data_IF_934866597856
#
_entry.id   IF_934866597856
#
_cell.length_a   1.000
_cell.length_b   1.000
_cell.length_c   1.000
_cell.angle_alpha   90.00
_cell.angle_beta   90.00
_cell.angle_gamma   90.00
#
_symmetry.space_group_name_H-M   'P 1'
#
loop_
_entity.id
_entity.type
_entity.pdbx_description
1 polymer ?
#
# COMPACT_ATOMS: atom_id res chain seq x y z
N UNK A 1 -9.07 18.28 -3.86
CA UNK A 1 -8.92 17.90 -2.58
C UNK A 1 -9.77 16.31 -2.77
N UNK A 2 -9.18 15.47 -2.13
CA UNK A 2 -9.65 14.21 -1.91
C UNK A 2 -11.00 13.99 -1.94
N UNK A 3 -12.20 13.44 -2.50
CA UNK A 3 -13.66 13.12 -2.29
C UNK A 3 -13.25 11.91 -1.47
N UNK A 4 -14.08 12.17 -0.16
CA UNK A 4 -14.25 10.86 0.86
C UNK A 4 -15.65 10.30 1.08
N UNK A 5 -15.70 9.65 1.00
CA UNK A 5 -17.26 8.18 1.19
C UNK A 5 -17.26 7.94 3.02
N UNK A 6 -18.10 8.11 3.71
CA UNK A 6 -18.16 7.58 5.45
C UNK A 6 -18.70 5.95 5.02
N UNK A 7 -18.51 4.93 5.39
CA UNK A 7 -19.03 3.33 5.41
C UNK A 7 -19.20 3.01 6.87
N UNK A 8 -18.51 3.70 7.69
CA UNK A 8 -18.83 3.29 9.49
C UNK A 8 -19.14 4.06 10.27
N UNK A 9 -19.99 5.16 10.57
CA UNK A 9 -20.01 6.42 11.24
C UNK A 9 -19.06 7.50 11.07
N UNK A 10 -18.17 7.53 10.04
CA UNK A 10 -17.24 8.31 9.73
C UNK A 10 -15.91 7.26 10.29
N UNK A 11 -15.99 6.55 11.06
CA UNK A 11 -14.66 5.34 12.08
C UNK A 11 -14.20 4.96 10.40
N UNK A 12 -14.63 4.49 9.71
CA UNK A 12 -14.19 4.07 7.95
C UNK A 12 -14.95 4.85 7.18
N UNK A 13 -13.79 5.04 5.45
CA UNK A 13 -14.13 5.69 5.05
C UNK A 13 -13.15 5.53 3.82
N UNK A 14 -13.59 5.78 2.34
CA UNK A 14 -12.81 6.13 1.52
C UNK A 14 -12.25 6.97 1.09
N UNK A 15 -11.07 7.17 0.04
CA UNK A 15 -10.54 8.13 -0.23
C UNK A 15 -10.51 7.87 -1.91
N UNK A 16 -11.47 8.90 -2.45
CA UNK A 16 -11.54 8.37 -3.95
C UNK A 16 -10.25 9.44 -4.92
N UNK A 17 -9.67 8.43 -5.64
CA UNK A 17 -8.40 8.85 -6.53
C UNK A 17 -7.38 9.20 -5.59
N UNK A 18 -7.20 8.95 -4.79
CA UNK A 18 -6.11 8.86 -3.68
C UNK A 18 -4.81 8.63 -4.80
N UNK A 19 -4.70 8.11 -5.85
CA UNK A 19 -3.29 7.53 -6.12
C UNK A 19 -3.73 7.87 -8.07
N UNK A 20 -3.45 8.34 -9.09
CA UNK A 20 -3.79 8.51 -10.04
C UNK A 20 -3.38 7.03 -11.09
N UNK A 21 -3.66 6.51 -12.17
CA UNK A 21 -3.20 5.59 -12.68
C UNK A 21 -1.93 5.56 -13.47
N UNK A 22 -1.62 6.30 -13.47
CA UNK A 22 0.18 6.44 -13.90
C UNK A 22 0.68 6.33 -12.36
N UNK A 23 0.37 6.61 -11.58
CA UNK A 23 1.05 6.94 -10.01
C UNK A 23 0.86 5.40 -9.28
N UNK A 24 0.17 4.56 -9.64
CA UNK A 24 -0.36 3.62 -9.52
C UNK A 24 0.62 2.37 -10.14
N UNK A 25 0.81 2.73 -11.48
CA UNK A 25 1.64 1.95 -12.54
C UNK A 25 3.16 1.84 -11.70
N UNK A 26 3.46 3.00 -11.47
CA UNK A 26 5.10 3.75 -10.99
C UNK A 26 5.41 2.49 -10.08
N UNK A 27 4.76 2.94 -9.12
CA UNK A 27 4.34 2.00 -7.80
C UNK A 27 4.73 0.71 -8.29
N UNK A 28 3.79 -0.31 -8.84
CA UNK A 28 3.91 -1.60 -9.36
C UNK A 28 5.13 -1.71 -10.04
N UNK A 29 5.55 -0.96 -11.10
CA UNK A 29 7.00 -1.01 -11.99
C UNK A 29 8.06 -0.94 -10.89
N UNK A 30 8.00 -0.07 -9.81
CA UNK A 30 8.98 0.15 -8.69
C UNK A 30 9.21 -0.92 -8.25
N UNK A 31 8.29 -1.37 -7.72
CA UNK A 31 8.17 -2.31 -6.48
C UNK A 31 8.69 -3.91 -7.00
N UNK A 32 8.30 -4.33 -8.56
CA UNK A 32 8.73 -5.35 -9.65
C UNK A 32 10.53 -5.20 -9.90
N UNK A 33 10.81 -4.14 -9.94
CA UNK A 33 12.32 -4.23 -9.72
C UNK A 33 13.27 -3.64 -8.82
N UNK A 34 12.65 -3.80 -7.68
CA UNK A 34 13.38 -4.16 -6.18
C UNK A 34 13.49 -6.01 -6.36
N UNK A 35 12.36 -6.24 -6.54
CA UNK A 35 11.88 -7.81 -6.35
C UNK A 35 11.07 -8.14 -4.70
N UNK A 36 10.33 -9.04 -5.04
CA UNK A 36 9.05 -9.86 -4.19
C UNK A 36 10.23 -10.68 -3.34
N UNK A 37 9.95 -10.70 -1.47
CA UNK A 37 10.21 -11.86 -0.89
C UNK A 37 9.16 -12.85 0.14
N UNK A 38 9.35 -13.31 0.18
CA UNK A 38 8.51 -14.48 0.92
C UNK A 38 8.36 -13.79 2.04
N UNK A 39 7.32 -12.95 2.91
CA UNK A 39 7.23 -12.81 3.99
C UNK A 39 6.57 -13.92 4.80
N UNK A 40 6.89 -13.84 6.23
CA UNK A 40 6.18 -15.23 7.53
C UNK A 40 5.78 -13.87 8.11
N UNK A 41 4.75 -14.63 9.02
CA UNK A 41 3.98 -14.06 10.50
C UNK A 41 5.01 -14.11 11.37
N UNK A 42 4.30 -13.22 12.21
CA UNK A 42 5.20 -13.02 13.90
C UNK A 42 5.53 -14.54 14.29
N UNK A 43 5.18 -15.72 13.96
CA UNK A 43 5.31 -17.10 14.57
C UNK A 43 5.88 -17.73 13.30
N UNK A 44 7.25 -17.07 12.51
CA UNK A 44 7.61 -17.38 11.63
C UNK A 44 7.28 -18.47 10.38
N UNK A 45 5.85 -18.44 10.31
CA UNK A 45 5.24 -19.66 9.54
C UNK A 45 4.94 -18.82 7.92
N UNK A 46 4.85 -19.36 6.81
CA UNK A 46 4.68 -19.19 5.45
C UNK A 46 3.08 -19.90 5.40
N UNK A 47 1.78 -19.37 5.24
CA UNK A 47 0.50 -19.91 4.86
C UNK A 47 0.31 -19.42 3.25
N UNK A 48 0.49 -20.58 2.67
CA UNK A 48 0.66 -19.78 1.56
C UNK A 48 -0.95 -20.75 0.54
N UNK A 49 -1.30 -21.18 1.62
CA UNK A 49 -2.88 -21.79 1.16
C UNK A 49 -3.95 -20.58 1.31
N UNK A 50 -3.69 -19.80 2.20
CA UNK A 50 -4.54 -18.88 2.43
C UNK A 50 -3.98 -17.38 2.50
N UNK A 51 -3.16 -17.09 1.79
CA UNK A 51 -2.61 -15.96 1.18
C UNK A 51 -1.12 -16.09 0.04
N UNK A 52 -1.41 -14.99 -0.71
CA UNK A 52 0.09 -14.17 -1.02
C UNK A 52 1.07 -13.70 -0.48
N UNK A 53 2.55 -14.30 -0.18
CA UNK A 53 3.09 -13.95 0.91
C UNK A 53 4.11 -13.20 0.31
N UNK A 54 4.05 -13.07 -1.03
CA UNK A 54 5.10 -12.13 -1.84
C UNK A 54 5.51 -10.37 -1.16
N UNK A 55 6.01 -9.90 -0.43
CA UNK A 55 6.25 -8.85 0.04
C UNK A 55 7.73 -8.06 -0.72
N UNK A 56 7.32 -6.50 -0.48
CA UNK A 56 8.39 -5.89 -0.57
C UNK A 56 8.38 -4.47 -0.13
N UNK A 57 9.24 -4.44 0.65
CA UNK A 57 9.19 -3.39 2.26
C UNK A 57 10.66 -2.40 1.13
N UNK A 58 9.66 -1.12 0.94
CA UNK A 58 11.27 -0.16 0.61
C UNK A 58 10.83 1.25 1.52
N UNK A 59 11.89 1.59 2.70
CA UNK A 59 12.01 1.97 3.42
C UNK A 59 12.72 3.78 2.61
N UNK A 60 11.37 4.88 1.54
CA UNK A 60 11.69 6.05 1.58
C UNK A 60 11.24 6.80 2.10
N UNK A 61 11.61 7.61 2.77
CA UNK A 61 10.89 9.43 3.50
C UNK A 61 10.29 9.51 3.04
N UNK A 62 11.00 10.30 1.59
CA UNK A 62 10.28 11.49 1.44
C UNK A 62 8.72 11.34 0.39
N UNK A 63 8.95 9.86 -0.08
CA UNK A 63 7.95 9.21 -0.79
C UNK A 63 6.99 9.04 0.62
N UNK A 64 7.37 8.72 1.42
CA UNK A 64 6.39 8.48 2.54
C UNK A 64 5.59 9.42 3.32
N UNK A 65 6.42 10.70 2.97
CA UNK A 65 6.09 11.89 4.08
C UNK A 65 4.80 12.64 2.97
N UNK A 66 5.57 12.18 1.06
CA UNK A 66 4.48 12.96 0.78
C UNK A 66 3.01 12.73 0.35
N UNK A 67 3.12 11.33 0.64
CA UNK A 67 1.63 10.70 0.97
C UNK A 67 0.87 10.76 2.17
N UNK A 68 1.42 10.71 3.23
CA UNK A 68 1.02 11.05 4.74
C UNK A 68 0.71 12.68 4.46
N UNK A 69 1.29 13.61 3.93
CA UNK A 69 0.66 14.97 3.62
C UNK A 69 -0.65 14.79 2.51
N UNK A 70 -0.43 14.29 1.59
CA UNK A 70 -1.76 13.63 0.58
C UNK A 70 -2.93 13.13 1.42
N UNK A 71 -2.87 12.17 2.29
CA UNK A 71 -3.85 11.73 3.13
C UNK A 71 -4.80 12.74 4.09
N UNK A 72 -3.29 13.94 4.55
CA UNK A 72 -4.29 14.44 5.63
C UNK A 72 -5.34 15.76 5.58
#
# INVERSE_FOLDING_TARGET
>A
MTKTTALDGHRVFTLHAFLTSDECDAFVKRSEQVGYETATLADGQVYSDMRNNDRVIIDEQALAHSLFLRAS
#
